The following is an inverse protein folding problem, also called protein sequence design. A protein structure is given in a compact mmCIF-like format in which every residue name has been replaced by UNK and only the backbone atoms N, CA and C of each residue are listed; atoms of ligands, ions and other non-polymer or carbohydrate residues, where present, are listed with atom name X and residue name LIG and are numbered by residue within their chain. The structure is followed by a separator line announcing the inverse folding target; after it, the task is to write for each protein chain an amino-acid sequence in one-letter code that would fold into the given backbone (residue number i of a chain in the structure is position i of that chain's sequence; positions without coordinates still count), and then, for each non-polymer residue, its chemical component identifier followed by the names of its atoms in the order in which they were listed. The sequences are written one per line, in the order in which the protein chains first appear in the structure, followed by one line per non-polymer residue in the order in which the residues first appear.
data_IF_761953098289
#
_entry.id   IF_761953098289
#
_cell.length_a   1.000
_cell.length_b   1.000
_cell.length_c   1.000
_cell.angle_alpha   90.00
_cell.angle_beta   90.00
_cell.angle_gamma   90.00
#
_symmetry.space_group_name_H-M   'P 1'
#
loop_
_entity.id
_entity.type
_entity.pdbx_description
1 polymer ?
#
# COMPACT_ATOMS: atom_id res chain seq x y z
N UNK A 1 -10.93 9.50 -6.27
CA UNK A 1 -9.71 10.32 -5.70
C UNK A 1 -8.73 9.48 -5.40
N UNK A 2 -7.73 9.44 -5.90
CA UNK A 2 -6.18 8.62 -5.44
C UNK A 2 -6.28 8.47 -3.83
N UNK A 3 -5.76 7.48 -2.95
CA UNK A 3 -5.34 8.08 -1.71
C UNK A 3 -4.64 6.71 -1.25
N UNK A 4 -3.80 6.84 -0.13
CA UNK A 4 -2.95 6.14 0.18
C UNK A 4 -3.03 6.39 2.15
N UNK A 5 -3.51 5.04 2.94
CA UNK A 5 -3.67 5.00 3.99
C UNK A 5 -2.79 4.01 4.74
N UNK A 6 -2.45 4.73 5.62
CA UNK A 6 -1.78 3.41 7.04
C UNK A 6 -2.03 3.16 8.02
N UNK A 7 -2.91 2.76 8.36
CA UNK A 7 -3.43 1.83 9.45
C UNK A 7 -2.60 0.94 10.45
N UNK A 8 -2.46 1.96 11.45
CA UNK A 8 -1.46 0.72 12.49
C UNK A 8 -2.49 0.28 13.65
N UNK A 9 -2.23 -0.88 14.20
CA UNK A 9 -3.24 -1.72 15.06
C UNK A 9 -2.26 -2.62 15.54
N UNK A 10 -2.90 -2.85 16.92
CA UNK A 10 -2.20 -3.65 18.55
C UNK A 10 -1.55 -5.03 17.51
N UNK A 11 -2.02 -5.68 17.07
CA UNK A 11 -1.52 -6.47 16.18
C UNK A 11 -0.67 -6.85 15.00
N UNK A 12 -0.57 -5.54 14.42
CA UNK A 12 -0.43 -5.45 12.55
C UNK A 12 -0.52 -4.07 12.38
N UNK A 13 -0.68 -3.94 11.01
CA UNK A 13 -0.92 -2.54 10.63
C UNK A 13 -1.49 -2.97 8.96
N UNK A 14 -2.46 -2.16 8.79
CA UNK A 14 -2.91 -2.06 7.29
C UNK A 14 -2.72 -1.01 6.36
N UNK A 15 -2.18 -1.18 5.20
CA UNK A 15 -2.33 -0.56 3.95
C UNK A 15 -3.48 -0.32 3.04
N UNK A 16 -3.90 0.37 3.10
CA UNK A 16 -5.43 0.84 1.97
C UNK A 16 -4.85 1.91 1.00
N UNK A 17 -4.91 1.40 -0.71
CA UNK A 17 -4.82 2.27 -1.76
C UNK A 17 -6.18 2.12 -1.97
N UNK A 18 -6.92 3.47 -2.81
CA UNK A 18 -7.46 3.72 -3.41
C UNK A 18 -7.05 4.46 -4.80
N UNK A 19 -7.26 3.58 -6.08
CA UNK A 19 -6.65 3.79 -7.41
C UNK A 19 -7.68 3.46 -8.58
N UNK A 20 -7.83 4.80 -9.12
CA UNK A 20 -8.99 4.85 -10.31
C UNK A 20 -10.35 4.00 -9.95
N UNK A 21 -10.76 4.39 -8.24
CA UNK A 21 -12.03 4.14 -8.18
C UNK A 21 -11.93 2.77 -7.45
N UNK A 22 -10.81 1.79 -7.53
CA UNK A 22 -10.70 0.34 -7.15
C UNK A 22 -9.88 0.37 -5.58
N UNK A 23 -9.77 -0.68 -4.90
CA UNK A 23 -9.65 -0.13 -3.77
C UNK A 23 -8.88 -1.26 -3.42
N UNK A 24 -7.75 -1.13 -3.36
CA UNK A 24 -6.88 -2.39 -2.43
C UNK A 24 -5.97 -2.62 -0.67
N UNK A 25 -6.31 -3.24 -0.09
CA UNK A 25 -5.66 -3.42 1.13
C UNK A 25 -5.13 -4.40 1.49
N UNK A 26 -4.19 -4.08 1.86
CA UNK A 26 -2.80 -5.02 2.49
C UNK A 26 -2.70 -5.21 3.49
N UNK A 27 -3.07 -6.48 4.64
CA UNK A 27 -2.80 -6.19 5.83
C UNK A 27 -1.59 -6.89 6.62
N UNK A 28 -0.74 -6.38 7.47
CA UNK A 28 0.39 -7.05 8.11
C UNK A 28 0.00 -7.43 9.20
N UNK A 29 0.66 -8.16 9.90
CA UNK A 29 0.28 -9.05 11.31
C UNK A 29 1.65 -8.86 11.76
N UNK A 30 1.81 -9.04 12.99
CA UNK A 30 2.97 -8.89 13.82
C UNK A 30 3.30 -10.21 14.71
N UNK A 31 4.20 -11.22 13.75
CA UNK A 31 4.41 -12.45 14.50
C UNK A 31 6.11 -12.48 15.16
N UNK A 32 6.80 -13.54 15.75
CA UNK A 32 7.93 -13.58 16.53
C UNK A 32 9.05 -12.75 15.40
N UNK A 33 8.98 -13.00 14.25
CA UNK A 33 9.97 -12.63 13.53
C UNK A 33 10.16 -11.07 12.67
N UNK A 34 8.61 -10.61 12.62
CA UNK A 34 8.88 -8.97 12.77
C UNK A 34 7.23 -8.78 11.85
N UNK A 35 6.90 -8.12 10.95
CA UNK A 35 5.43 -8.14 10.46
C UNK A 35 6.01 -8.82 9.19
N UNK A 36 4.78 -10.28 8.96
CA UNK A 36 4.22 -10.77 7.75
C UNK A 36 3.09 -10.35 7.33
N UNK A 37 2.91 -10.15 5.81
CA UNK A 37 2.48 -9.65 4.77
C UNK A 37 1.47 -10.96 4.82
N UNK A 38 -0.01 -10.45 4.97
CA UNK A 38 -0.77 -11.48 4.62
C UNK A 38 -1.62 -11.76 2.89
N UNK A 39 -1.85 -10.55 2.64
CA UNK A 39 -1.91 -10.31 1.50
C UNK A 39 -1.15 -9.63 0.91
N UNK A 40 0.10 -9.89 0.23
CA UNK A 40 1.59 -9.42 -0.41
C UNK A 40 1.17 -8.30 -1.68
N UNK A 41 -0.02 -8.96 -2.73
CA UNK A 41 -0.36 -8.60 -3.79
C UNK A 41 -0.55 -7.41 -4.08
N UNK A 42 0.08 -6.33 -4.87
CA UNK A 42 -0.88 -5.36 -5.54
C UNK A 42 -1.56 -5.39 -6.11
N UNK A 43 -2.95 -6.93 -6.78
CA UNK A 43 -2.87 -6.89 -7.89
C UNK A 43 -4.08 -5.96 -8.39
N UNK A 44 -3.71 -5.58 -9.05
CA UNK A 44 -4.56 -4.06 -9.57
C UNK A 44 -3.80 -4.24 -11.29
N UNK A 45 -3.88 -4.86 -12.03
CA UNK A 45 -3.48 -4.57 -13.54
C UNK A 45 -3.41 -3.27 -13.79
N UNK A 46 -4.18 -2.21 -13.53
CA UNK A 46 -3.91 -0.98 -14.04
C UNK A 46 -2.50 -0.29 -12.87
N UNK A 47 -2.27 -0.51 -11.88
CA UNK A 47 -1.73 0.26 -11.15
C UNK A 47 -0.14 0.34 -12.31
N UNK A 48 0.42 1.79 -12.30
CA UNK A 48 1.62 2.27 -12.94
C UNK A 48 2.52 1.52 -12.29
N UNK A 49 3.62 1.24 -12.85
CA UNK A 49 5.25 0.82 -12.44
C UNK A 49 5.96 1.59 -11.11
N UNK A 50 5.93 3.18 -11.49
CA UNK A 50 6.71 3.42 -10.34
C UNK A 50 5.25 3.79 -9.28
N UNK A 51 4.34 3.10 -9.29
CA UNK A 51 3.25 3.14 -7.88
C UNK A 51 3.69 2.01 -7.44
N UNK A 52 3.81 0.61 -7.89
CA UNK A 52 4.17 -0.23 -7.74
C UNK A 52 5.48 -0.64 -6.62
N UNK A 53 6.59 0.14 -6.93
CA UNK A 53 8.03 0.42 -7.25
C UNK A 53 7.63 1.39 -5.17
N UNK A 54 7.01 2.40 -5.69
CA UNK A 54 6.93 3.26 -4.44
C UNK A 54 6.45 2.56 -3.48
N UNK A 55 5.51 1.99 -3.37
CA UNK A 55 4.13 1.25 -2.76
C UNK A 55 5.25 -0.10 -1.95
N UNK A 56 6.42 -0.80 -3.03
CA UNK A 56 7.53 -1.83 -2.26
C UNK A 56 8.56 -1.60 -1.39
N UNK A 57 8.55 -0.25 -1.82
CA UNK A 57 9.53 1.00 -0.99
C UNK A 57 9.24 1.40 0.17
N UNK A 58 7.80 1.52 -0.01
CA UNK A 58 6.86 2.19 1.58
C UNK A 58 7.54 3.93 1.81
N UNK A 59 7.98 3.86 0.16
CA UNK A 59 8.43 5.76 0.16
C UNK A 59 6.82 6.46 0.04
N UNK A 60 6.55 6.93 1.23
CA UNK A 60 5.18 7.71 1.55
C UNK A 60 5.47 9.27 0.60
N UNK A 61 6.67 9.23 0.50
CA UNK A 61 6.25 10.47 -0.64
C UNK A 61 6.60 10.43 -2.33
N UNK A 62 6.63 9.42 -2.77
CA UNK A 62 6.77 8.85 -3.99
C UNK A 62 5.51 8.03 -4.11
N UNK A 63 4.85 7.76 -3.48
CA UNK A 63 3.40 7.21 -3.32
C UNK A 63 2.88 8.59 -3.58
N UNK A 64 2.84 9.69 -2.63
CA UNK A 64 1.84 10.63 -2.78
C UNK A 64 2.03 11.54 -4.08
N UNK A 65 3.47 11.58 -4.92
CA UNK A 65 3.62 12.06 -5.81
C UNK A 65 2.79 11.56 -6.91
N UNK A 66 2.92 10.23 -7.11
CA UNK A 66 2.29 9.62 -8.25
C UNK A 66 0.80 9.35 -8.11
N UNK A 67 0.31 9.34 -6.89
CA UNK A 67 -1.13 9.64 -6.66
C UNK A 67 -1.51 11.12 -6.99
N UNK A 68 -0.91 11.58 -6.82
CA UNK A 68 -1.06 13.37 -6.95
C UNK A 68 -1.05 13.60 -9.14
N UNK A 69 -0.48 12.52 -9.65
CA UNK A 69 -0.63 12.51 -10.48
C UNK A 69 0.64 14.34 -11.19
N UNK A 70 1.91 13.85 -10.60
CA UNK A 70 2.60 14.72 -10.72
C UNK A 70 4.01 14.65 -11.43
#
# INVERSE_FOLDING_TARGET
MNSFTVTITPGGFTESLVYNGAVIIKRYERDETGWTGVDLAWDCEDLPAELIDALEERDEIAIMDVLSGR
#
